data_IF_775378247537
#
_entry.id   IF_775378247537
#
_cell.length_a   1.000
_cell.length_b   1.000
_cell.length_c   1.000
_cell.angle_alpha   90.00
_cell.angle_beta   90.00
_cell.angle_gamma   90.00
#
_symmetry.space_group_name_H-M   'P 1'
#
loop_
_entity.id
_entity.type
_entity.pdbx_description
1 polymer ?
#
# COMPACT_ATOMS: atom_id res chain seq x y z
N UNK A 1 -9.24 -25.06 56.01
CA UNK A 1 -9.76 -24.61 54.77
C UNK A 1 -8.78 -24.78 53.93
N UNK A 2 -8.29 -26.15 53.64
CA UNK A 2 -7.22 -25.77 52.25
C UNK A 2 -8.25 -26.33 50.93
N UNK A 3 -8.22 -25.29 50.39
CA UNK A 3 -8.70 -25.57 49.07
C UNK A 3 -7.96 -26.38 48.19
N UNK A 4 -8.64 -27.27 47.31
CA UNK A 4 -7.96 -28.80 46.39
C UNK A 4 -7.21 -27.62 45.90
N UNK A 5 -5.59 -28.43 45.72
CA UNK A 5 -4.91 -28.27 44.57
C UNK A 5 -4.75 -28.85 43.62
N UNK A 6 -4.82 -28.63 42.24
CA UNK A 6 -4.97 -29.06 41.24
C UNK A 6 -3.89 -30.56 41.03
N UNK A 7 -4.35 -31.78 40.62
CA UNK A 7 -3.77 -32.60 40.41
C UNK A 7 -2.78 -32.41 39.52
N UNK A 8 -1.60 -33.05 39.50
CA UNK A 8 0.12 -32.56 38.24
C UNK A 8 -1.17 -33.58 37.16
N UNK A 9 -1.89 -34.27 36.79
CA UNK A 9 -2.51 -34.58 35.46
C UNK A 9 -3.32 -33.43 34.50
N UNK A 10 -3.92 -32.75 35.96
CA UNK A 10 -4.99 -31.69 35.47
C UNK A 10 -3.95 -30.42 34.76
N UNK A 11 -2.57 -30.21 35.47
CA UNK A 11 -1.71 -29.40 34.84
C UNK A 11 -0.82 -29.40 33.63
N UNK A 12 -0.78 -31.26 33.24
CA UNK A 12 -0.53 -31.40 32.87
C UNK A 12 -1.03 -31.57 31.62
N UNK A 13 -2.60 -31.65 31.23
CA UNK A 13 -3.17 -31.62 30.62
C UNK A 13 -3.84 -30.09 29.99
N UNK A 14 -3.75 -29.04 30.89
CA UNK A 14 -3.76 -27.88 30.82
C UNK A 14 -2.50 -27.04 29.79
N UNK A 15 -1.32 -27.85 30.22
CA UNK A 15 -0.52 -26.89 29.44
C UNK A 15 -0.19 -28.04 28.18
N UNK A 16 -0.65 -28.99 27.53
CA UNK A 16 -0.53 -29.85 26.34
C UNK A 16 -1.75 -29.21 25.63
N UNK A 17 -2.70 -28.95 26.09
CA UNK A 17 -3.67 -28.06 25.25
C UNK A 17 -2.93 -26.74 25.37
N UNK A 18 -2.60 -25.73 25.82
CA UNK A 18 -2.09 -24.36 25.58
C UNK A 18 -1.22 -24.77 24.26
N UNK A 19 -0.43 -25.54 24.63
CA UNK A 19 0.90 -26.03 23.38
C UNK A 19 0.06 -26.77 21.97
N UNK A 20 -1.06 -26.80 21.83
CA UNK A 20 -1.48 -27.35 21.05
C UNK A 20 -2.65 -26.14 20.36
N UNK A 21 -3.17 -25.51 21.45
CA UNK A 21 -3.45 -24.23 20.48
C UNK A 21 -2.71 -23.42 20.53
N UNK A 22 -1.76 -23.15 20.94
CA UNK A 22 -0.76 -22.22 20.18
C UNK A 22 0.05 -22.49 18.78
N UNK A 23 0.24 -23.95 18.98
CA UNK A 23 0.61 -24.56 17.79
C UNK A 23 0.11 -24.16 16.22
N UNK A 24 -1.37 -24.57 17.38
CA UNK A 24 -2.71 -24.73 15.68
C UNK A 24 -2.82 -22.74 15.59
N UNK A 25 -2.67 -21.78 16.23
CA UNK A 25 -2.62 -20.45 16.10
C UNK A 25 -1.66 -20.00 15.54
N UNK A 26 -0.42 -20.90 15.42
CA UNK A 26 1.01 -20.40 14.45
C UNK A 26 0.83 -20.89 13.40
N UNK A 27 0.42 -22.05 12.60
CA UNK A 27 0.02 -22.95 11.70
C UNK A 27 -0.80 -21.73 10.88
N UNK A 28 -1.88 -21.69 11.38
CA UNK A 28 -2.35 -20.33 11.02
C UNK A 28 -2.35 -19.49 10.60
N UNK A 29 -1.31 -18.61 11.34
CA UNK A 29 -0.99 -17.49 10.35
C UNK A 29 0.13 -17.81 9.98
N UNK A 30 1.12 -18.89 9.58
CA UNK A 30 1.59 -18.79 8.47
C UNK A 30 0.81 -19.51 7.08
N UNK A 31 0.04 -20.41 7.25
CA UNK A 31 -0.98 -20.44 5.87
C UNK A 31 -0.96 -18.91 5.25
N UNK A 32 -1.52 -18.44 6.13
CA UNK A 32 -2.15 -16.49 6.28
C UNK A 32 -1.44 -16.18 5.48
N UNK A 33 -0.28 -16.35 5.78
CA UNK A 33 0.96 -15.16 5.35
C UNK A 33 1.17 -15.79 4.00
N UNK A 34 1.46 -17.40 3.48
CA UNK A 34 1.18 -17.73 2.79
C UNK A 34 0.77 -17.54 1.46
N UNK A 35 -0.71 -18.09 1.49
CA UNK A 35 -1.83 -17.68 0.86
C UNK A 35 -1.33 -16.15 0.55
N UNK A 36 -1.56 -14.95 1.54
CA UNK A 36 -1.64 -13.89 1.03
C UNK A 36 -0.19 -13.62 -0.52
N UNK A 37 0.39 -13.68 0.22
CA UNK A 37 1.88 -14.18 -0.14
C UNK A 37 1.74 -14.63 -2.02
N UNK A 38 2.17 -15.68 -2.24
CA UNK A 38 0.97 -15.98 -3.25
C UNK A 38 0.38 -15.99 -4.15
N UNK A 39 -0.76 -15.33 -3.11
CA UNK A 39 -1.94 -14.74 -4.57
C UNK A 39 -1.38 -13.22 -5.23
N UNK A 40 -0.65 -12.52 -4.26
CA UNK A 40 -0.03 -12.01 -4.55
C UNK A 40 1.13 -11.55 -5.81
N UNK A 41 2.09 -12.63 -5.69
CA UNK A 41 2.71 -12.94 -6.32
C UNK A 41 2.00 -13.65 -8.36
N UNK A 42 1.04 -14.10 -7.88
CA UNK A 42 0.08 -14.37 -9.04
C UNK A 42 -0.47 -13.65 -9.93
N UNK A 43 -0.83 -12.08 -9.49
CA UNK A 43 -1.51 -10.98 -9.67
C UNK A 43 -0.27 -10.48 -10.21
N UNK A 44 0.76 -10.14 -9.46
CA UNK A 44 2.28 -9.42 -9.74
C UNK A 44 2.57 -10.33 -11.35
N UNK A 45 2.56 -11.59 -11.64
CA UNK A 45 2.41 -12.05 -12.70
C UNK A 45 1.78 -11.67 -13.97
N UNK A 46 0.47 -11.38 -13.59
CA UNK A 46 -0.71 -11.49 -14.10
C UNK A 46 -0.87 -9.88 -14.79
N UNK A 47 -0.32 -8.89 -13.71
CA UNK A 47 -0.40 -7.46 -14.51
C UNK A 47 0.75 -7.15 -15.82
N UNK A 48 1.75 -7.53 -15.59
CA UNK A 48 2.94 -7.43 -17.03
C UNK A 48 1.77 -7.91 -18.13
N UNK A 49 0.93 -9.20 -18.36
CA UNK A 49 0.27 -10.09 -19.52
C UNK A 49 -0.66 -8.73 -19.79
N UNK A 50 -1.40 -8.07 -18.93
CA UNK A 50 -2.94 -7.31 -18.75
C UNK A 50 -2.15 -6.11 -19.45
N UNK A 51 -0.83 -5.99 -19.38
CA UNK A 51 -0.39 -4.12 -19.74
C UNK A 51 0.00 -4.52 -21.18
N UNK A 52 0.33 -5.90 -21.78
CA UNK A 52 0.98 -5.91 -22.72
C UNK A 52 -0.32 -6.02 -23.60
N UNK A 53 -1.39 -6.96 -23.00
CA UNK A 53 -2.61 -6.82 -23.98
C UNK A 53 -3.08 -5.52 -24.00
N UNK A 54 -3.21 -4.48 -23.16
CA UNK A 54 -3.21 -3.10 -23.22
C UNK A 54 -2.79 -2.63 -24.44
N UNK A 55 -1.40 -2.62 -24.24
CA UNK A 55 -0.17 -1.83 -25.18
C UNK A 55 -0.40 -2.13 -26.90
N UNK A 56 -1.48 -3.34 -26.90
CA UNK A 56 -1.13 -4.23 -28.02
C UNK A 56 -2.55 -3.90 -28.75
N UNK A 57 -3.71 -3.21 -27.74
CA UNK A 57 -4.92 -3.45 -28.31
C UNK A 57 -5.57 -1.70 -28.81
N UNK A 58 -5.06 -1.56 -30.04
CA UNK A 58 -6.12 -0.74 -30.42
C UNK A 58 -7.57 -0.29 -30.22
N UNK A 59 -8.16 -1.01 -29.32
CA UNK A 59 -9.80 -0.82 -29.19
C UNK A 59 -10.02 -0.16 -27.89
N UNK A 60 -9.24 -0.79 -26.81
CA UNK A 60 -8.84 -0.69 -25.64
C UNK A 60 -8.18 1.10 -25.49
N UNK A 61 -7.05 1.44 -26.32
CA UNK A 61 -6.58 2.54 -26.77
C UNK A 61 -7.10 3.63 -26.99
N UNK A 62 -8.21 3.11 -27.78
CA UNK A 62 -9.18 4.26 -28.88
C UNK A 62 -10.05 4.86 -27.55
N UNK A 63 -10.74 3.17 -27.12
CA UNK A 63 -11.81 3.76 -25.60
C UNK A 63 -11.44 4.45 -24.47
N UNK A 64 -9.97 4.46 -24.15
CA UNK A 64 -9.55 5.40 -22.69
C UNK A 64 -9.16 6.53 -23.12
N UNK A 65 -8.33 6.71 -24.46
CA UNK A 65 -8.54 7.86 -24.96
C UNK A 65 -9.60 9.04 -25.21
N UNK A 66 -10.80 8.34 -25.41
CA UNK A 66 -12.34 9.15 -25.86
C UNK A 66 -12.52 9.75 -24.25
N UNK A 67 -11.84 8.63 -23.13
CA UNK A 67 -12.38 9.20 -21.12
C UNK A 67 -11.31 10.39 -21.45
N UNK A 68 -10.03 10.72 -21.79
CA UNK A 68 -9.73 11.63 -21.58
C UNK A 68 -9.38 12.76 -22.12
N UNK A 69 -10.27 12.72 -23.70
CA UNK A 69 -10.71 13.57 -24.48
C UNK A 69 -11.84 14.58 -23.77
N UNK A 70 -12.98 13.97 -23.21
CA UNK A 70 -13.72 14.03 -22.30
C UNK A 70 -13.43 14.98 -21.17
N UNK A 71 -12.44 14.31 -20.33
CA UNK A 71 -11.97 14.95 -19.11
C UNK A 71 -11.33 15.89 -19.72
N UNK A 72 -10.74 16.29 -20.75
CA UNK A 72 -9.99 17.63 -21.13
C UNK A 72 -11.14 19.10 -21.09
N UNK A 73 -12.28 18.37 -21.57
CA UNK A 73 -13.05 19.37 -21.54
C UNK A 73 -13.52 20.13 -19.73
N UNK A 74 -12.98 19.43 -19.21
CA UNK A 74 -13.24 19.96 -17.47
C UNK A 74 -12.43 21.63 -17.24
N UNK A 75 -12.93 22.63 -16.41
CA UNK A 75 -12.04 23.52 -16.10
C UNK A 75 -10.45 23.68 -16.00
N UNK A 76 -10.40 24.44 -15.99
CA UNK A 76 -8.75 24.43 -16.06
C UNK A 76 -8.09 24.88 -14.68
N UNK A 77 -8.85 25.17 -13.52
CA UNK A 77 -8.90 25.23 -12.08
C UNK A 77 -8.40 23.85 -11.71
N UNK A 78 -9.16 22.67 -12.00
CA UNK A 78 -8.56 21.11 -11.81
C UNK A 78 -7.42 20.64 -12.35
N UNK A 79 -6.72 21.24 -13.50
CA UNK A 79 -5.86 20.78 -14.21
C UNK A 79 -4.20 21.44 -12.84
N UNK A 80 -5.03 22.52 -12.91
CA UNK A 80 -3.71 23.44 -11.87
C UNK A 80 -3.39 22.89 -10.56
N UNK A 81 -4.39 22.62 -9.95
CA UNK A 81 -4.75 21.43 -8.81
C UNK A 81 -4.15 19.55 -8.83
N UNK A 82 -4.37 19.52 -10.23
CA UNK A 82 -3.22 18.10 -10.95
C UNK A 82 -1.92 18.24 -11.24
N UNK A 83 -1.46 19.95 -11.18
CA UNK A 83 -0.28 19.83 -11.14
C UNK A 83 0.55 20.26 -10.17
N UNK A 84 -0.10 20.46 -8.93
CA UNK A 84 0.45 20.70 -7.62
C UNK A 84 0.61 19.14 -7.27
N UNK A 85 -0.42 18.14 -7.52
CA UNK A 85 -0.02 17.01 -7.51
C UNK A 85 0.57 16.00 -7.63
N UNK A 86 0.80 16.67 -8.82
CA UNK A 86 1.87 15.94 -9.88
C UNK A 86 3.38 16.31 -9.36
N UNK A 87 3.58 17.49 -8.78
CA UNK A 87 4.95 17.61 -7.99
C UNK A 87 5.06 17.36 -6.58
N UNK A 88 4.26 17.21 -6.06
CA UNK A 88 4.28 16.37 -4.67
C UNK A 88 4.47 15.38 -4.66
N UNK A 89 3.76 14.44 -5.66
CA UNK A 89 3.81 12.87 -6.04
C UNK A 89 4.75 12.75 -6.98
N UNK A 90 5.57 13.47 -7.24
CA UNK A 90 6.96 13.05 -7.95
C UNK A 90 7.82 11.95 -7.19
N UNK A 91 9.21 11.44 -7.92
CA UNK A 91 9.79 11.08 -7.17
C UNK A 91 10.60 11.59 -6.06
N UNK A 92 10.81 12.94 -6.27
CA UNK A 92 11.65 13.76 -5.56
C UNK A 92 10.60 14.21 -4.50
N UNK A 93 8.87 14.61 -4.42
CA UNK A 93 8.06 14.98 -3.57
C UNK A 93 8.06 13.39 -2.26
N UNK A 94 8.02 12.49 -3.31
CA UNK A 94 7.59 10.66 -2.37
C UNK A 94 8.43 10.87 -1.32
N UNK A 95 9.84 10.85 -2.03
CA UNK A 95 10.69 10.63 -0.90
C UNK A 95 11.30 11.71 0.12
N UNK A 96 10.45 13.06 -0.24
CA UNK A 96 11.15 13.84 0.65
C UNK A 96 9.62 13.81 1.58
N UNK A 97 8.56 13.19 1.50
CA UNK A 97 7.41 12.99 2.08
C UNK A 97 7.43 12.04 2.92
N UNK A 98 7.96 10.59 2.04
CA UNK A 98 8.29 9.48 3.19
C UNK A 98 9.75 9.76 4.23
N UNK A 99 10.52 10.25 3.62
CA UNK A 99 11.63 10.89 4.61
C UNK A 99 11.01 11.62 5.56
N UNK A 100 10.15 12.75 5.48
CA UNK A 100 9.44 13.11 6.72
C UNK A 100 8.61 12.49 7.85
N UNK A 101 7.80 11.68 7.46
CA UNK A 101 7.29 11.07 7.74
C UNK A 101 7.92 10.20 8.28
N UNK A 102 8.94 9.28 8.05
CA UNK A 102 10.10 8.23 8.55
C UNK A 102 10.96 9.29 9.77
N UNK A 103 11.73 10.45 9.61
CA UNK A 103 11.77 11.11 10.93
C UNK A 103 10.48 11.23 12.10
N UNK A 104 9.11 10.92 11.73
CA UNK A 104 8.24 11.31 12.82
C UNK A 104 8.02 10.09 12.98
N UNK A 105 7.74 9.48 12.79
CA UNK A 105 7.42 7.50 13.18
C UNK A 105 8.93 7.21 14.19
N UNK A 106 10.06 7.61 13.91
CA UNK A 106 10.90 7.26 14.65
C UNK A 106 11.06 8.28 16.28
N UNK A 107 10.85 9.36 15.84
CA UNK A 107 9.96 10.22 17.20
C UNK A 107 9.42 9.46 17.97
N UNK A 108 8.00 9.01 17.68
CA UNK A 108 6.97 7.99 17.95
C UNK A 108 7.37 7.15 18.51
N UNK A 109 8.47 6.11 17.68
CA UNK A 109 8.83 4.85 17.94
C UNK A 109 10.11 4.75 18.82
N UNK A 110 10.74 5.56 18.74
CA UNK A 110 12.32 5.40 19.35
C UNK A 110 13.17 4.53 18.30
N UNK A 111 12.50 3.76 17.10
CA UNK A 111 13.19 2.38 17.03
C UNK A 111 13.45 2.37 15.76
N UNK A 112 14.43 2.36 15.44
CA UNK A 112 15.27 2.34 13.80
C UNK A 112 14.82 1.10 13.08
N UNK A 113 14.92 0.12 13.68
CA UNK A 113 14.41 -0.97 13.45
C UNK A 113 12.62 -0.79 12.88
N UNK A 114 11.51 -0.55 13.84
CA UNK A 114 10.04 0.09 13.20
C UNK A 114 10.28 0.57 12.00
N UNK A 115 11.31 1.73 12.02
CA UNK A 115 11.28 2.45 11.12
C UNK A 115 11.59 1.95 9.20
N UNK A 116 12.91 1.08 9.90
CA UNK A 116 13.30 0.75 8.10
C UNK A 116 11.83 -0.90 7.91
N UNK A 117 11.54 -1.39 8.96
CA UNK A 117 10.50 -2.21 8.50
C UNK A 117 9.24 -1.23 7.50
N UNK A 118 8.71 -0.26 8.02
CA UNK A 118 7.99 0.56 7.68
C UNK A 118 8.02 1.67 6.45
N UNK A 119 9.06 1.68 6.32
CA UNK A 119 9.46 2.46 4.86
C UNK A 119 10.16 1.45 3.78
N UNK A 120 10.57 0.13 3.83
CA UNK A 120 10.51 -1.06 3.01
C UNK A 120 9.28 -1.29 2.73
N UNK A 121 8.05 -1.60 3.71
CA UNK A 121 6.94 -2.44 3.35
C UNK A 121 6.57 -1.10 2.47
N UNK A 122 6.73 0.39 2.42
CA UNK A 122 5.52 1.22 1.83
C UNK A 122 6.36 1.26 0.83
N UNK A 123 7.72 1.43 0.30
CA UNK A 123 8.38 1.59 -0.73
C UNK A 123 8.31 0.25 -1.91
N UNK A 124 8.48 -0.60 -1.36
CA UNK A 124 8.28 -2.11 -2.09
C UNK A 124 7.67 -2.11 -2.95
N UNK A 125 6.31 -1.42 -3.76
CA UNK A 125 5.99 -1.47 -4.62
C UNK A 125 6.47 -0.38 -6.11
N UNK A 126 6.79 0.35 -5.34
CA UNK A 126 8.04 0.96 -6.44
C UNK A 126 8.86 0.31 -7.29
N UNK A 127 9.45 -0.85 -6.61
CA UNK A 127 10.51 -2.14 -7.29
C UNK A 127 9.51 -2.51 -8.82
N UNK A 128 8.49 -3.01 -7.98
CA UNK A 128 8.02 -3.51 -8.97
C UNK A 128 6.99 -3.09 -10.19
N UNK A 129 6.36 -1.72 -9.46
CA UNK A 129 6.07 -0.92 -11.12
C UNK A 129 6.91 -0.34 -11.88
N UNK A 130 8.38 -0.09 -11.36
CA UNK A 130 9.44 0.61 -12.16
C UNK A 130 9.80 -0.92 -12.84
N UNK A 131 9.72 -1.77 -12.37
CA UNK A 131 10.34 -3.18 -13.46
C UNK A 131 9.24 -3.51 -14.46
N UNK A 132 7.99 -3.15 -13.99
CA UNK A 132 7.01 -3.44 -15.07
C UNK A 132 6.50 -2.61 -16.19
N UNK A 133 7.46 -1.49 -15.81
CA UNK A 133 7.68 -0.45 -16.63
C UNK A 133 7.74 -0.83 -18.21
N UNK A 134 9.19 -0.98 -17.65
CA UNK A 134 9.97 -1.16 -18.56
C UNK A 134 9.78 -2.76 -19.21
N UNK A 135 9.10 -3.80 -18.69
CA UNK A 135 8.44 -4.49 -19.53
C UNK A 135 7.93 -4.65 -20.44
N UNK A 136 6.39 -4.05 -20.03
CA UNK A 136 5.10 -3.33 -20.99
C UNK A 136 6.15 -2.60 -22.32
N UNK A 137 6.45 -1.13 -21.79
CA UNK A 137 6.99 -0.42 -22.74
C UNK A 137 5.38 0.41 -23.23
N UNK A 138 4.14 0.13 -22.08
CA UNK A 138 3.18 1.19 -22.88
C UNK A 138 3.19 2.36 -23.20
N UNK A 139 3.07 2.73 -24.68
CA UNK A 139 3.20 4.68 -24.69
C UNK A 139 1.98 5.01 -24.17
N UNK A 140 2.59 6.56 -23.92
CA UNK A 140 1.86 7.42 -23.14
C UNK A 140 0.51 8.17 -24.14
N UNK A 141 -0.51 8.41 -23.67
CA UNK A 141 -1.26 9.08 -24.37
C UNK A 141 -1.22 10.16 -25.03
N UNK A 142 -1.66 9.87 -26.29
CA UNK A 142 -1.15 11.42 -27.06
C UNK A 142 -2.41 12.58 -26.52
N UNK A 143 -2.26 13.80 -26.04
CA UNK A 143 -3.46 14.34 -25.89
C UNK A 143 -2.74 15.81 -25.95
N UNK A 144 -4.02 16.69 -26.43
CA UNK A 144 -3.73 17.85 -26.69
C UNK A 144 -3.16 18.93 -25.19
N UNK A 145 -3.41 18.19 -23.99
CA UNK A 145 -3.81 18.42 -22.48
C UNK A 145 -2.11 18.44 -22.16
N UNK A 146 -1.25 17.76 -22.51
CA UNK A 146 -0.02 17.58 -22.57
C UNK A 146 1.00 18.63 -23.03
N UNK A 147 1.04 19.60 -22.34
CA UNK A 147 1.71 20.93 -23.40
C UNK A 147 3.47 20.17 -23.44
N UNK A 148 3.94 19.28 -24.05
CA UNK A 148 5.27 19.68 -24.40
C UNK A 148 6.42 18.56 -23.25
N UNK A 149 5.32 18.20 -22.33
CA UNK A 149 6.34 17.98 -21.42
C UNK A 149 5.69 16.42 -20.58
N UNK A 150 5.88 15.43 -21.92
CA UNK A 150 5.65 14.16 -21.49
C UNK A 150 6.91 13.38 -20.79
N UNK A 151 6.63 12.58 -19.75
CA UNK A 151 7.74 11.99 -19.36
C UNK A 151 8.31 10.68 -20.19
N UNK A 152 9.65 10.69 -20.18
CA UNK A 152 10.32 9.61 -21.01
C UNK A 152 9.98 8.22 -20.71
N UNK A 153 9.44 8.30 -19.42
CA UNK A 153 8.98 7.20 -19.27
C UNK A 153 7.43 6.15 -19.68
N UNK A 154 7.61 4.66 -19.98
CA UNK A 154 6.37 4.05 -20.42
C UNK A 154 5.14 4.42 -19.42
N UNK A 155 3.80 4.44 -20.11
CA UNK A 155 2.58 5.06 -19.35
C UNK A 155 2.08 3.53 -18.04
N UNK A 156 1.96 2.27 -18.30
CA UNK A 156 2.09 1.40 -17.60
C UNK A 156 2.98 0.55 -16.41
N UNK A 157 2.51 0.64 -15.68
CA UNK A 157 1.64 1.12 -14.72
C UNK A 157 1.95 2.50 -14.41
N UNK A 158 0.85 2.88 -13.44
CA UNK A 158 1.66 4.84 -12.89
C UNK A 158 1.87 4.38 -11.85
N UNK A 159 3.51 5.24 -11.83
CA UNK A 159 4.39 5.93 -11.13
C UNK A 159 3.83 7.20 -10.31
N UNK A 160 2.69 7.75 -10.38
CA UNK A 160 2.65 8.51 -9.19
C UNK A 160 1.17 8.30 -8.49
N UNK A 161 0.27 7.56 -9.42
CA UNK A 161 -0.43 6.56 -8.44
C UNK A 161 0.34 5.36 -7.35
N UNK A 162 1.19 4.76 -7.60
CA UNK A 162 2.46 4.09 -6.97
C UNK A 162 3.04 4.74 -5.95
N UNK A 163 3.46 6.24 -6.43
CA UNK A 163 4.21 6.95 -5.22
C UNK A 163 2.81 7.70 -4.09
N UNK A 164 1.55 7.95 -4.51
CA UNK A 164 0.36 8.38 -3.90
C UNK A 164 0.43 7.24 -2.90
N UNK A 165 0.09 5.80 -3.21
CA UNK A 165 0.08 4.65 -2.60
C UNK A 165 1.23 4.11 -1.57
N UNK A 166 2.16 4.61 -1.75
CA UNK A 166 3.88 4.44 -1.41
C UNK A 166 3.38 5.43 0.34
N UNK A 167 3.21 6.75 -0.24
CA UNK A 167 2.86 7.67 1.05
C UNK A 167 1.71 7.52 1.94
N UNK A 168 0.54 6.99 1.43
CA UNK A 168 -0.14 6.41 1.90
C UNK A 168 -0.75 5.06 3.13
N UNK A 169 0.62 4.17 2.25
CA UNK A 169 0.77 3.21 3.38
C UNK A 169 2.02 3.69 4.64
N UNK A 170 2.74 4.75 3.89
CA UNK A 170 3.85 5.32 5.28
C UNK A 170 2.81 6.18 5.93
N UNK A 171 1.89 6.64 5.98
CA UNK A 171 1.14 7.75 6.75
C UNK A 171 0.01 6.85 7.23
N UNK A 172 -0.23 5.59 7.07
CA UNK A 172 -1.21 4.68 7.92
C UNK A 172 -0.42 3.84 8.40
N UNK A 173 1.48 3.51 8.60
CA UNK A 173 1.77 2.95 9.65
C UNK A 173 2.63 4.14 10.97
N UNK A 174 2.83 5.02 10.22
CA UNK A 174 3.32 6.09 11.26
C UNK A 174 2.12 6.66 12.22
N UNK A 175 0.84 6.35 11.97
CA UNK A 175 -0.40 6.87 12.75
C UNK A 175 -1.07 5.34 13.51
N UNK A 176 -0.75 4.76 13.18
CA UNK A 176 -0.92 3.46 13.75
C UNK A 176 0.01 2.54 14.67
N UNK A 177 1.03 3.66 14.53
CA UNK A 177 2.60 3.32 15.60
C UNK A 177 2.30 4.41 16.93
N UNK A 178 1.68 5.77 16.34
CA UNK A 178 1.38 6.81 17.06
C UNK A 178 0.02 6.61 17.75
N UNK A 179 -1.24 5.97 17.43
CA UNK A 179 -2.24 5.58 18.24
C UNK A 179 -1.96 4.70 19.28
N UNK A 180 -0.60 3.57 19.38
CA UNK A 180 -0.73 2.27 20.05
C UNK A 180 0.13 2.92 21.65
N UNK A 181 0.70 3.82 20.97
CA UNK A 181 1.84 4.65 21.98
C UNK A 181 0.85 5.68 22.83
N UNK A 182 -0.37 6.03 22.45
CA UNK A 182 -1.53 7.22 22.83
C UNK A 182 -2.66 6.20 22.77
N UNK A 183 -2.82 5.52 22.59
CA UNK A 183 -4.18 4.17 23.44
C UNK A 183 -3.53 3.05 23.37
N UNK A 184 -2.35 2.52 24.33
CA UNK A 184 -1.84 1.16 24.18
C UNK A 184 -2.59 0.38 25.07
N UNK A 185 -2.53 -1.25 24.36
CA UNK A 185 -3.64 -2.04 24.74
C UNK A 185 -3.81 -2.58 25.92
N UNK A 186 -4.89 -2.22 26.71
CA UNK A 186 -5.43 -2.55 28.42
C UNK A 186 -7.49 -3.03 27.94
N UNK A 187 -7.59 -3.23 29.31
CA UNK A 187 -9.40 -3.74 29.55
C UNK A 187 -10.10 -2.62 29.18
N UNK A 188 -9.66 -1.21 28.94
CA UNK A 188 -10.61 0.06 28.28
C UNK A 188 -11.09 0.00 26.99
N UNK A 189 -12.24 -0.74 26.30
CA UNK A 189 -13.00 -0.63 25.31
C UNK A 189 -12.98 0.60 24.79
N UNK A 190 -12.89 1.76 25.50
CA UNK A 190 -13.10 3.04 25.05
C UNK A 190 -11.62 3.41 24.31
N UNK A 191 -10.66 3.06 24.92
CA UNK A 191 -8.96 3.75 23.96
C UNK A 191 -9.19 2.43 22.51
N UNK A 192 -9.50 1.35 22.93
CA UNK A 192 -9.40 0.43 21.70
C UNK A 192 -10.30 1.27 20.51
N UNK A 193 -11.62 1.58 21.26
CA UNK A 193 -12.76 2.12 19.99
C UNK A 193 -12.15 3.19 19.38
N UNK A 194 -10.98 4.59 20.24
CA UNK A 194 -10.88 5.43 19.84
C UNK A 194 -9.50 4.94 18.71
N UNK A 195 -8.66 4.12 18.85
CA UNK A 195 -7.50 4.03 18.11
C UNK A 195 -8.13 3.17 16.78
N UNK A 196 -9.52 2.75 17.01
CA UNK A 196 -9.85 1.63 15.34
C UNK A 196 -10.75 2.87 14.85
N UNK A 197 -10.81 3.94 15.60
CA UNK A 197 -11.86 5.47 14.77
C UNK A 197 -10.58 6.17 13.83
N UNK A 198 -9.79 6.32 14.67
CA UNK A 198 -8.46 6.97 14.27
C UNK A 198 -8.08 6.28 13.08
N UNK A 199 -7.88 4.70 13.48
CA UNK A 199 -7.12 4.49 11.86
C UNK A 199 -8.08 4.30 10.87
N UNK A 200 -9.50 4.13 10.96
CA UNK A 200 -10.14 4.22 10.18
C UNK A 200 -10.04 5.56 9.15
N UNK A 201 -10.33 6.68 10.04
CA UNK A 201 -10.19 7.59 9.40
C UNK A 201 -8.87 7.78 8.27
N UNK A 202 -7.80 7.71 9.09
CA UNK A 202 -6.57 7.66 8.42
C UNK A 202 -6.54 6.58 6.67
N UNK A 203 -7.61 6.00 7.26
CA UNK A 203 -7.77 4.77 5.56
C UNK A 203 -8.24 5.51 4.72
N UNK A 204 -9.35 5.99 5.42
CA UNK A 204 -10.53 6.98 4.41
C UNK A 204 -9.69 7.93 3.58
N UNK A 205 -9.11 8.67 4.56
CA UNK A 205 -8.12 9.54 4.20
C UNK A 205 -6.69 9.34 3.01
N UNK A 206 -6.45 7.99 3.09
CA UNK A 206 -5.11 7.85 2.45
C UNK A 206 -5.98 7.22 1.08
N UNK A 207 -7.02 6.76 0.81
CA UNK A 207 -8.04 6.05 -0.25
C UNK A 207 -8.20 7.56 -0.89
N UNK A 208 -8.49 8.30 -0.02
CA UNK A 208 -9.28 9.56 -1.25
C UNK A 208 -8.24 10.33 -1.54
N UNK A 209 -6.78 10.24 -1.06
CA UNK A 209 -5.33 10.73 -1.16
C UNK A 209 -5.34 10.30 -3.11
N UNK A 210 -5.01 8.70 -2.47
CA UNK A 210 -4.60 7.65 -3.83
C UNK A 210 -5.50 8.05 -5.29
N UNK A 211 -7.11 8.29 -4.84
CA UNK A 211 -8.04 8.39 -5.64
C UNK A 211 -7.62 9.97 -6.68
N UNK A 212 -7.44 10.98 -5.46
CA UNK A 212 -7.20 12.53 -5.79
C UNK A 212 -6.04 12.83 -7.08
N UNK A 213 -5.23 11.77 -6.91
CA UNK A 213 -4.00 11.64 -7.65
C UNK A 213 -4.16 10.76 -8.33
N UNK A 214 -4.62 9.33 -8.46
CA UNK A 214 -5.22 9.16 -9.36
C UNK A 214 -5.91 10.05 -10.87
N UNK A 215 -6.67 10.59 -10.16
CA UNK A 215 -7.37 11.19 -11.00
C UNK A 215 -6.69 12.56 -11.67
N UNK A 216 -5.81 13.10 -10.69
CA UNK A 216 -5.06 14.17 -11.31
C UNK A 216 -4.14 13.38 -12.61
N UNK A 217 -3.50 12.22 -12.73
CA UNK A 217 -2.67 12.03 -13.76
C UNK A 217 -4.22 11.56 -14.99
N UNK A 218 -4.94 11.37 -14.63
CA UNK A 218 -6.18 11.49 -16.13
C UNK A 218 -6.45 13.19 -16.64
N UNK A 219 -6.58 13.75 -15.69
CA UNK A 219 -7.11 14.90 -15.90
C UNK A 219 -5.72 15.94 -16.69
N UNK A 220 -4.70 15.59 -16.47
CA UNK A 220 -3.27 15.98 -16.90
C UNK A 220 -3.22 15.48 -18.49
N UNK A 221 -3.78 14.16 -18.85
CA UNK A 221 -3.82 13.14 -20.17
C UNK A 221 -2.43 12.42 -19.96
N UNK A 222 -1.59 12.15 -19.02
CA UNK A 222 -0.20 11.55 -18.82
C UNK A 222 -0.45 10.30 -18.79
N UNK A 223 -1.91 9.76 -18.69
CA UNK A 223 -1.73 7.84 -17.90
C UNK A 223 -3.13 7.13 -18.54
N UNK A 224 -3.26 6.49 -18.92
CA UNK A 224 -4.47 5.78 -19.13
C UNK A 224 -5.82 5.46 -17.60
N UNK A 225 -6.79 5.33 -17.71
CA UNK A 225 -7.68 4.66 -16.49
C UNK A 225 -7.35 3.41 -16.17
N UNK A 226 -6.63 2.59 -16.94
CA UNK A 226 -6.22 1.33 -16.74
C UNK A 226 -4.82 1.36 -15.80
N UNK A 227 -4.10 2.13 -16.04
CA UNK A 227 -2.73 2.65 -15.51
C UNK A 227 -2.43 2.99 -13.70
N UNK A 228 -3.93 3.51 -13.96
CA UNK A 228 -4.18 4.06 -12.23
C UNK A 228 -4.87 3.13 -11.51
N UNK A 229 -5.32 2.30 -12.27
CA UNK A 229 -6.42 1.26 -11.26
C UNK A 229 -5.65 0.42 -10.97
N UNK A 230 -4.76 -0.20 -12.10
CA UNK A 230 -3.69 -1.36 -11.68
C UNK A 230 -2.95 -0.72 -10.48
N UNK A 231 -2.21 0.27 -10.67
CA UNK A 231 -1.36 0.92 -9.55
C UNK A 231 -1.81 1.15 -8.32
N UNK A 232 -3.20 1.56 -8.01
CA UNK A 232 -4.28 1.87 -7.21
C UNK A 232 -4.62 0.28 -6.58
N UNK A 233 -4.90 -0.42 -7.72
CA UNK A 233 -5.04 -1.92 -6.72
C UNK A 233 -3.87 -2.90 -6.26
N UNK A 234 -2.77 -3.20 -7.09
CA UNK A 234 -1.74 -4.14 -6.81
C UNK A 234 -0.64 -3.53 -5.81
N UNK A 235 0.04 -1.95 -5.68
CA UNK A 235 0.57 -1.57 -4.80
C UNK A 235 0.24 -1.88 -3.28
N UNK A 236 -1.43 -1.56 -2.82
CA UNK A 236 -1.26 -2.18 -1.40
C UNK A 236 -1.08 -3.21 -1.59
N UNK A 237 -1.41 -4.36 -2.01
CA UNK A 237 -1.70 -5.93 -2.22
C UNK A 237 0.33 -6.14 -2.00
N UNK A 238 1.36 -5.58 -2.32
CA UNK A 238 2.47 -5.63 -2.74
C UNK A 238 2.96 -5.20 -0.98
N UNK A 239 2.66 -3.85 -0.41
CA UNK A 239 2.93 -3.56 0.74
C UNK A 239 2.45 -4.55 1.82
N UNK A 240 1.05 -5.06 1.85
CA UNK A 240 0.43 -5.87 2.76
C UNK A 240 1.12 -7.43 2.68
N UNK A 241 1.93 -8.14 1.58
CA UNK A 241 2.62 -9.01 1.54
C UNK A 241 3.68 -9.00 2.29
N UNK A 242 4.33 -7.89 1.69
CA UNK A 242 5.79 -7.58 2.53
C UNK A 242 5.67 -7.57 4.20
N UNK A 243 4.33 -6.98 4.40
CA UNK A 243 4.20 -6.83 5.75
C UNK A 243 3.85 -7.67 6.86
N UNK A 244 3.42 -8.88 5.70
CA UNK A 244 2.93 -10.32 6.36
C UNK A 244 4.44 -11.28 6.62
N UNK A 245 5.26 -10.63 5.39
CA UNK A 245 6.70 -11.35 5.44
C UNK A 245 7.20 -11.12 6.53
N UNK A 246 7.06 -9.36 6.93
CA UNK A 246 8.30 -9.37 7.88
C UNK A 246 7.59 -9.62 9.21
N UNK A 247 6.56 -9.48 9.69
CA UNK A 247 5.95 -9.78 11.08
C UNK A 247 6.19 -11.33 10.94
N UNK A 248 6.42 -12.25 10.26
CA UNK A 248 6.28 -13.34 10.13
C UNK A 248 8.22 -13.56 10.35
N UNK A 249 8.73 -13.46 9.99
CA UNK A 249 10.20 -13.42 10.30
C UNK A 249 10.74 -12.58 11.68
N UNK A 250 9.81 -11.82 12.31
CA UNK A 250 10.27 -11.64 13.20
C UNK A 250 9.61 -12.41 14.17
N UNK A 251 8.86 -12.83 14.28
CA UNK A 251 8.25 -14.21 14.98
C UNK A 251 8.50 -15.22 14.79
N UNK A 252 9.72 -15.66 14.29
CA UNK A 252 10.60 -16.36 14.22
C UNK A 252 11.85 -16.12 14.50
N UNK A 253 12.73 -15.40 14.61
CA UNK A 253 13.85 -14.89 15.03
C UNK A 253 13.78 -14.15 16.76
N UNK A 254 12.73 -14.70 17.25
CA UNK A 254 12.28 -14.12 18.84
C UNK A 254 12.13 -15.72 19.56
N UNK A 255 12.54 -16.68 19.23
CA UNK A 255 13.04 -18.22 19.59
C UNK A 255 14.53 -18.48 19.63
#
# INVERSE_FOLDING_TARGET
IFGDIPDVNTWRRHSELCLTGIMHMKNGSIARTAAVVIATAILCGIVPMIGVALRDSAIATMRETNILQALAALPEGLRDCSTILAYLFSTVGCIAIVAALAAVDLRITGSRRVVIRDVVVSAAPILYVTGVKWLVERPRPITSVGNGLLPGDPSFPSGHTAAAVVVSVMMILTVRNFARKCFPDGEDDGRANRRRVFLRRTIIGAVALVVAVACSRLLLGLHYPTDVIISATICPLISYAVWCVWNACESAGER
#
